data_IF_983744093007
#
_entry.id   IF_983744093007
#
_cell.length_a   1.000
_cell.length_b   1.000
_cell.length_c   1.000
_cell.angle_alpha   90.00
_cell.angle_beta   90.00
_cell.angle_gamma   90.00
#
_symmetry.space_group_name_H-M   'P 1'
#
loop_
_entity.id
_entity.type
_entity.pdbx_description
1 polymer ?
#
# COMPACT_ATOMS: atom_id res chain seq x y z
N UNK A 1 11.43 10.97 -16.58
CA UNK A 1 12.19 11.93 -15.57
C UNK A 1 13.16 11.06 -14.98
N UNK A 2 12.69 9.95 -14.52
CA UNK A 2 14.48 8.58 -14.04
C UNK A 2 15.04 8.51 -14.85
N UNK A 3 15.10 8.42 -16.10
CA UNK A 3 16.62 8.49 -16.91
C UNK A 3 17.16 9.58 -17.04
N UNK A 4 16.28 10.67 -16.84
CA UNK A 4 17.51 12.00 -17.21
C UNK A 4 18.08 12.36 -15.96
N UNK A 5 17.87 11.67 -14.99
CA UNK A 5 18.77 11.96 -13.28
C UNK A 5 19.37 10.96 -13.11
N UNK A 6 19.48 9.74 -14.04
CA UNK A 6 20.71 8.62 -13.53
C UNK A 6 21.74 9.22 -13.84
N UNK A 7 22.81 8.64 -12.47
CA UNK A 7 24.19 9.05 -11.98
C UNK A 7 24.45 10.45 -11.89
N UNK A 8 23.62 11.13 -11.42
CA UNK A 8 24.04 12.72 -10.42
C UNK A 8 24.41 12.47 -9.50
N UNK A 9 25.31 13.13 -9.47
CA UNK A 9 26.04 13.18 -7.97
C UNK A 9 26.28 14.58 -7.28
N UNK A 10 26.02 16.00 -7.99
CA UNK A 10 26.20 17.18 -8.15
C UNK A 10 25.08 17.94 -7.82
N UNK A 11 24.43 18.22 -7.07
CA UNK A 11 23.77 19.53 -6.46
C UNK A 11 23.94 20.85 -7.39
N UNK A 12 22.83 21.87 -8.32
CA UNK A 12 23.36 22.33 -8.95
C UNK A 12 23.87 22.52 -10.62
N UNK A 13 23.78 20.81 -11.08
CA UNK A 13 24.05 20.47 -12.51
C UNK A 13 22.58 21.20 -13.31
N UNK A 14 23.12 20.96 -14.58
CA UNK A 14 21.49 21.22 -15.83
C UNK A 14 20.63 20.59 -15.13
N UNK A 15 21.40 19.28 -15.26
CA UNK A 15 20.03 18.00 -14.46
C UNK A 15 19.39 18.50 -13.43
N UNK A 16 19.87 19.14 -12.58
CA UNK A 16 18.84 19.44 -11.59
C UNK A 16 18.15 20.59 -11.70
N UNK A 17 18.41 21.66 -12.74
CA UNK A 17 17.57 22.53 -13.24
C UNK A 17 16.09 21.69 -13.98
N UNK A 18 16.44 20.90 -14.85
CA UNK A 18 15.41 19.71 -15.01
C UNK A 18 14.21 19.53 -14.34
N UNK A 19 14.97 18.62 -13.40
CA UNK A 19 14.74 17.86 -12.47
C UNK A 19 13.71 18.69 -11.34
N UNK A 20 14.10 20.03 -10.72
CA UNK A 20 13.66 20.88 -10.01
C UNK A 20 12.78 22.33 -10.84
N UNK A 21 13.43 23.09 -11.68
CA UNK A 21 12.71 24.17 -12.42
C UNK A 21 11.64 24.13 -13.57
N UNK A 22 12.05 23.26 -14.38
CA UNK A 22 11.30 23.12 -15.69
C UNK A 22 9.59 22.94 -15.50
N UNK A 23 9.09 23.48 -14.72
CA UNK A 23 7.44 22.98 -14.84
C UNK A 23 7.03 23.29 -15.77
N UNK A 24 6.80 23.79 -16.72
CA UNK A 24 6.15 24.58 -17.90
C UNK A 24 6.48 23.34 -18.91
N UNK A 25 7.35 23.19 -18.71
CA UNK A 25 7.91 22.05 -19.87
C UNK A 25 7.73 20.43 -19.74
N UNK A 26 7.43 20.57 -18.36
CA UNK A 26 6.68 19.20 -17.90
C UNK A 26 5.36 19.03 -17.98
N UNK A 27 4.60 20.36 -17.65
CA UNK A 27 3.08 20.36 -17.57
C UNK A 27 2.66 20.22 -19.22
N UNK A 28 3.55 20.72 -20.18
CA UNK A 28 2.79 20.31 -21.66
C UNK A 28 3.48 18.74 -22.26
N UNK A 29 4.53 18.28 -21.55
CA UNK A 29 4.84 17.11 -21.61
C UNK A 29 4.37 15.78 -21.25
N UNK A 30 3.43 16.00 -19.59
CA UNK A 30 2.46 15.52 -19.63
C UNK A 30 1.07 14.80 -20.54
N UNK A 31 0.51 16.21 -20.77
CA UNK A 31 -0.70 15.41 -22.09
C UNK A 31 0.31 14.99 -23.07
N UNK A 32 1.09 15.25 -23.74
CA UNK A 32 1.80 14.43 -24.67
C UNK A 32 2.08 12.92 -24.31
N UNK A 33 2.65 12.80 -23.43
CA UNK A 33 2.82 11.60 -22.92
C UNK A 33 1.80 10.38 -22.71
N UNK A 34 0.77 11.02 -22.56
CA UNK A 34 -0.87 10.49 -22.07
C UNK A 34 -1.68 10.29 -23.68
N UNK A 35 -0.98 11.02 -24.12
CA UNK A 35 -1.67 10.49 -25.72
C UNK A 35 -1.26 10.04 -26.92
N UNK A 36 0.05 9.72 -26.52
CA UNK A 36 0.62 9.05 -27.86
C UNK A 36 0.40 7.24 -28.00
N UNK A 37 0.20 6.80 -26.10
CA UNK A 37 -0.05 5.74 -26.32
C UNK A 37 -1.53 5.38 -27.14
N UNK A 38 -1.92 6.09 -27.51
CA UNK A 38 -3.56 5.85 -27.94
C UNK A 38 -3.24 6.22 -29.79
N UNK A 39 -2.20 6.20 -30.29
CA UNK A 39 -1.71 6.28 -31.45
C UNK A 39 -0.70 4.99 -32.01
N UNK A 40 -0.69 3.94 -30.70
CA UNK A 40 0.25 2.86 -30.94
C UNK A 40 -0.36 1.73 -31.13
N UNK A 41 0.26 0.97 -32.13
CA UNK A 41 -0.85 -0.28 -32.08
C UNK A 41 -0.84 -1.59 -31.17
N UNK A 42 -1.80 -2.22 -31.08
CA UNK A 42 -2.34 -3.06 -30.57
C UNK A 42 -1.41 -3.87 -29.70
N UNK A 43 -0.47 -4.45 -30.59
CA UNK A 43 1.08 -5.22 -30.20
C UNK A 43 1.96 -4.75 -29.31
N UNK A 44 2.12 -3.62 -29.56
CA UNK A 44 3.25 -2.76 -28.50
C UNK A 44 2.32 -2.69 -27.44
N UNK A 45 0.99 -2.32 -27.11
CA UNK A 45 0.26 -2.19 -25.66
C UNK A 45 -0.20 -3.57 -24.83
N UNK A 46 -0.04 -5.07 -25.43
CA UNK A 46 0.22 -5.92 -25.11
C UNK A 46 1.51 -6.68 -24.56
N UNK A 47 2.64 -6.01 -25.24
CA UNK A 47 4.03 -6.58 -24.96
C UNK A 47 4.34 -5.20 -23.61
N UNK A 48 3.96 -4.61 -23.94
CA UNK A 48 3.83 -3.13 -22.26
C UNK A 48 3.29 -3.37 -21.27
N UNK A 49 1.99 -4.14 -21.44
CA UNK A 49 0.71 -4.80 -20.32
C UNK A 49 1.55 -6.36 -20.05
N UNK A 50 2.27 -7.25 -20.03
CA UNK A 50 3.18 -8.25 -19.89
C UNK A 50 4.22 -7.32 -18.62
N UNK A 51 4.89 -6.59 -19.00
CA UNK A 51 5.96 -5.50 -18.63
C UNK A 51 5.54 -5.09 -17.40
N UNK A 52 4.49 -4.17 -17.93
CA UNK A 52 3.66 -3.33 -16.32
C UNK A 52 2.85 -4.19 -15.20
N UNK A 53 2.67 -5.71 -15.45
CA UNK A 53 2.50 -6.25 -14.66
C UNK A 53 3.02 -6.99 -13.71
N UNK A 54 4.90 -7.32 -14.39
CA UNK A 54 5.97 -7.38 -13.28
C UNK A 54 5.98 -6.35 -12.37
N UNK A 55 6.28 -5.35 -13.15
CA UNK A 55 6.14 -3.87 -12.09
C UNK A 55 5.53 -3.16 -11.32
N UNK A 56 4.02 -3.84 -11.66
CA UNK A 56 3.37 -3.54 -10.46
C UNK A 56 3.27 -4.49 -9.03
N UNK A 57 4.18 -5.67 -9.44
CA UNK A 57 4.18 -6.49 -8.50
C UNK A 57 5.81 -5.97 -7.53
N UNK A 58 6.47 -5.45 -8.31
CA UNK A 58 7.89 -4.81 -7.90
C UNK A 58 7.33 -3.38 -7.00
N UNK A 59 6.07 -2.79 -7.43
CA UNK A 59 5.67 -1.36 -6.54
C UNK A 59 4.96 -2.30 -5.51
N UNK A 60 3.77 -3.22 -5.48
CA UNK A 60 3.66 -3.87 -4.35
C UNK A 60 4.34 -3.96 -3.22
N UNK A 61 5.73 -4.23 -3.63
CA UNK A 61 6.63 -4.43 -2.26
C UNK A 61 7.27 -3.51 -1.91
N UNK A 62 7.62 -2.53 -3.25
CA UNK A 62 7.63 -0.73 -2.31
C UNK A 62 7.20 -0.51 -1.60
N UNK A 63 5.55 -0.47 -2.34
CA UNK A 63 4.36 0.44 -1.13
C UNK A 63 4.28 -0.80 0.18
N UNK A 64 4.53 -1.65 0.46
CA UNK A 64 4.55 -2.97 1.66
C UNK A 64 5.81 -2.66 2.74
N UNK A 65 6.68 -2.35 2.20
CA UNK A 65 7.92 -1.40 2.65
C UNK A 65 7.49 -0.55 3.07
N UNK A 66 7.21 0.53 2.32
CA UNK A 66 6.50 1.80 2.82
C UNK A 66 5.28 1.73 3.87
N UNK A 67 4.60 1.24 3.76
CA UNK A 67 3.84 1.18 4.78
C UNK A 67 4.31 0.67 6.14
N UNK A 68 5.12 -0.31 6.17
CA UNK A 68 5.70 -1.06 7.70
C UNK A 68 6.37 0.47 8.32
N UNK A 69 7.31 0.88 7.01
CA UNK A 69 8.44 2.31 7.92
C UNK A 69 7.19 2.63 8.11
N UNK A 70 6.26 3.63 7.60
CA UNK A 70 5.47 4.23 8.13
C UNK A 70 4.52 4.09 9.69
N UNK A 71 4.04 2.42 9.55
CA UNK A 71 3.64 2.30 10.72
C UNK A 71 4.41 2.20 11.96
N UNK A 72 5.35 1.92 11.68
CA UNK A 72 6.59 1.80 13.10
C UNK A 72 6.75 3.62 13.15
N UNK A 73 7.32 4.30 12.51
CA UNK A 73 7.22 5.78 12.41
C UNK A 73 6.25 6.26 13.49
N UNK A 74 5.03 5.93 12.92
CA UNK A 74 3.60 6.42 14.03
C UNK A 74 3.66 5.86 15.32
N UNK A 75 3.85 4.48 15.17
CA UNK A 75 3.69 3.49 16.61
C UNK A 75 5.35 4.63 17.63
N UNK A 76 6.18 4.72 17.19
CA UNK A 76 7.55 5.74 17.72
C UNK A 76 7.40 7.11 18.08
N UNK A 77 6.53 7.87 17.10
CA UNK A 77 5.87 8.68 17.44
C UNK A 77 5.02 9.58 18.53
N UNK A 78 4.08 8.32 18.72
CA UNK A 78 2.77 8.50 19.62
C UNK A 78 3.20 7.76 20.78
N UNK A 79 4.74 7.17 20.89
CA UNK A 79 5.20 6.90 22.28
C UNK A 79 6.36 7.83 22.57
N UNK A 80 6.87 8.68 21.85
CA UNK A 80 7.48 9.54 22.43
C UNK A 80 6.77 10.94 22.61
N UNK A 81 5.65 11.02 22.82
CA UNK A 81 4.59 12.04 23.42
C UNK A 81 4.29 12.12 24.79
N UNK A 82 5.05 13.18 25.72
CA UNK A 82 4.94 12.65 26.90
C UNK A 82 3.89 12.89 27.41
N UNK A 83 2.83 13.63 27.12
CA UNK A 83 1.10 13.25 27.34
C UNK A 83 0.34 12.44 27.43
N UNK A 84 0.70 11.43 28.46
CA UNK A 84 0.56 10.30 28.77
C UNK A 84 -1.04 9.37 28.01
N UNK A 85 -1.83 9.91 28.69
CA UNK A 85 -3.59 9.97 28.84
C UNK A 85 -3.79 10.07 27.47
N UNK A 86 -3.93 11.08 26.63
CA UNK A 86 -5.17 11.47 25.70
C UNK A 86 -4.33 11.14 24.37
N UNK A 87 -3.21 10.43 24.65
CA UNK A 87 -2.23 10.21 23.20
C UNK A 87 -2.54 8.59 23.43
N UNK A 88 -2.63 8.16 24.21
CA UNK A 88 -2.72 6.36 24.48
C UNK A 88 -4.54 5.91 23.77
N UNK A 89 -5.13 6.78 24.55
CA UNK A 89 -6.60 7.17 24.04
C UNK A 89 -6.67 6.79 22.67
N UNK A 90 -5.84 7.95 22.18
CA UNK A 90 -6.19 7.95 20.46
C UNK A 90 -5.77 6.96 19.60
N UNK A 91 -4.29 6.61 19.87
CA UNK A 91 -3.44 5.74 19.26
C UNK A 91 -4.88 4.05 19.55
N UNK A 92 -5.28 3.57 20.68
CA UNK A 92 -6.23 2.79 21.00
C UNK A 92 -7.63 2.98 20.30
N UNK A 93 -7.65 4.23 20.33
CA UNK A 93 -9.19 4.41 18.97
C UNK A 93 -9.14 4.29 18.16
N UNK A 94 -7.94 4.61 17.46
CA UNK A 94 -7.53 4.41 16.00
C UNK A 94 -7.16 2.93 15.66
N UNK A 95 -6.58 2.33 16.77
CA UNK A 95 -6.80 0.74 16.43
C UNK A 95 -7.60 0.01 16.23
N UNK A 96 -8.77 0.18 17.41
CA UNK A 96 -9.56 -0.44 17.17
C UNK A 96 -10.72 -0.34 16.20
N UNK A 97 -10.70 1.06 15.61
CA UNK A 97 -11.46 1.60 14.63
C UNK A 97 -11.10 0.89 13.30
N UNK A 98 -9.55 0.84 13.26
CA UNK A 98 -8.99 0.19 11.84
C UNK A 98 -9.27 -1.03 12.05
N UNK A 99 -9.46 -1.89 13.09
CA UNK A 99 -9.73 -3.13 13.26
C UNK A 99 -10.95 -3.53 13.02
N UNK A 100 -12.11 -2.34 13.59
CA UNK A 100 -13.70 -2.67 13.10
C UNK A 100 -13.53 -2.90 11.89
N UNK A 101 -13.07 -1.75 10.68
CA UNK A 101 -12.96 -1.78 9.22
C UNK A 101 -12.43 -2.96 8.66
N UNK A 102 -11.56 -3.34 9.31
CA UNK A 102 -10.71 -4.61 8.38
C UNK A 102 -12.31 -5.64 8.42
N UNK A 103 -12.63 -6.05 9.75
CA UNK A 103 -13.70 -7.04 10.34
C UNK A 103 -14.73 -6.77 9.21
N UNK A 104 -15.44 -5.55 9.35
CA UNK A 104 -16.50 -5.00 8.33
C UNK A 104 -16.04 -5.54 6.67
N UNK A 105 -14.67 -5.34 6.25
CA UNK A 105 -14.37 -5.47 4.74
C UNK A 105 -14.15 -6.37 4.47
N UNK A 106 -13.75 -7.35 5.62
CA UNK A 106 -13.62 -8.66 5.11
C UNK A 106 -15.45 -9.80 5.14
N UNK A 107 -16.24 -9.65 6.33
CA UNK A 107 -17.84 -9.56 5.62
C UNK A 107 -18.27 -9.34 4.64
N UNK A 108 -18.30 -7.87 4.52
CA UNK A 108 -18.86 -7.40 2.62
C UNK A 108 -17.62 -8.29 1.97
N UNK A 109 -16.55 -8.64 1.98
CA UNK A 109 -15.86 -9.29 0.59
C UNK A 109 -16.54 -10.87 0.77
N UNK A 110 -17.17 -11.55 1.76
CA UNK A 110 -18.12 -12.72 1.52
C UNK A 110 -19.22 -12.68 1.53
N UNK A 111 -19.61 -11.36 1.30
CA UNK A 111 -21.31 -11.17 1.26
C UNK A 111 -21.29 -11.59 -0.13
N UNK A 112 -19.97 -10.43 -1.08
CA UNK A 112 -20.33 -9.59 -2.30
C UNK A 112 -19.37 -10.76 -3.22
N UNK A 113 -18.52 -11.67 -2.59
CA UNK A 113 -17.72 -12.34 -3.81
C UNK A 113 -17.70 -13.77 -3.48
N UNK A 114 -18.02 -14.27 -2.69
CA UNK A 114 -18.47 -15.71 -1.72
C UNK A 114 -19.67 -16.23 -1.69
N UNK A 115 -20.74 -15.58 -2.69
CA UNK A 115 -22.43 -16.13 -2.33
C UNK A 115 -22.74 -18.06 -2.41
N UNK A 116 -21.91 -18.39 -2.91
CA UNK A 116 -21.92 -19.81 -3.30
C UNK A 116 -20.46 -20.45 -3.19
N UNK A 117 -20.80 -21.41 -2.52
CA UNK A 117 -19.45 -22.43 -2.16
C UNK A 117 -18.75 -23.30 -3.46
N UNK A 118 -19.37 -23.06 -4.52
CA UNK A 118 -18.90 -22.98 -5.45
C UNK A 118 -17.55 -22.16 -6.17
N UNK A 119 -17.50 -20.93 -5.35
CA UNK A 119 -16.44 -20.19 -5.34
C UNK A 119 -15.12 -20.09 -4.43
N UNK A 120 -14.75 -21.57 -4.56
CA UNK A 120 -13.80 -22.08 -3.56
C UNK A 120 -12.31 -21.23 -3.57
N UNK A 121 -11.87 -20.91 -4.81
CA UNK A 121 -10.70 -19.77 -4.78
C UNK A 121 -10.94 -18.61 -4.12
N UNK A 122 -12.10 -17.63 -4.41
CA UNK A 122 -12.37 -16.42 -3.48
C UNK A 122 -12.59 -16.94 -2.04
N UNK A 123 -13.13 -17.50 -1.41
CA UNK A 123 -13.18 -17.82 0.05
C UNK A 123 -12.10 -18.43 0.41
N UNK A 124 -10.90 -19.44 -0.01
CA UNK A 124 -9.52 -19.28 0.38
C UNK A 124 -8.80 -18.35 0.55
N UNK A 125 -8.96 -17.06 -0.74
CA UNK A 125 -8.27 -16.01 -0.03
C UNK A 125 -8.54 -15.44 1.25
N UNK A 126 -10.14 -14.95 1.22
CA UNK A 126 -10.60 -14.27 2.48
C UNK A 126 -10.29 -15.04 3.68
N UNK A 127 -10.47 -16.49 3.77
CA UNK A 127 -10.16 -16.90 4.38
C UNK A 127 -9.11 -17.24 5.02
N UNK A 128 -7.95 -17.07 4.05
CA UNK A 128 -6.44 -17.45 4.21
C UNK A 128 -6.22 -15.76 4.74
N UNK A 129 -6.73 -14.80 4.50
CA UNK A 129 -6.66 -13.26 4.96
C UNK A 129 -6.73 -13.10 6.19
N UNK A 130 -8.02 -13.63 6.63
CA UNK A 130 -8.43 -13.35 8.01
C UNK A 130 -7.79 -14.74 9.07
N UNK A 131 -7.13 -15.38 8.32
CA UNK A 131 -6.14 -16.60 9.30
C UNK A 131 -5.01 -15.53 9.51
N UNK A 132 -4.16 -15.31 8.59
CA UNK A 132 -2.84 -14.43 8.26
C UNK A 132 -3.43 -12.68 9.58
N UNK A 133 -4.65 -12.09 9.55
CA UNK A 133 -5.18 -10.73 10.44
C UNK A 133 -4.44 -11.45 12.16
N UNK A 134 -5.28 -12.45 11.85
CA UNK A 134 -5.20 -12.85 13.17
C UNK A 134 -3.60 -14.04 14.18
N UNK A 135 -3.11 -14.32 13.38
CA UNK A 135 -1.66 -14.47 13.14
C UNK A 135 -1.13 -13.18 13.36
N UNK A 136 -1.12 -12.33 12.55
CA UNK A 136 -0.36 -10.81 13.21
C UNK A 136 -0.42 -10.48 14.43
N UNK A 137 -2.11 -10.19 14.97
CA UNK A 137 -2.63 -9.72 15.70
C UNK A 137 -2.07 -10.56 17.14
N UNK A 138 -2.03 -11.92 17.11
CA UNK A 138 -1.63 -12.96 18.27
C UNK A 138 -0.17 -12.52 18.15
N UNK A 139 0.95 -12.90 17.20
CA UNK A 139 2.09 -12.56 17.36
C UNK A 139 2.49 -10.84 18.05
N UNK A 140 1.87 -9.63 17.45
CA UNK A 140 2.24 -8.38 17.79
C UNK A 140 1.86 -8.70 19.22
N UNK A 141 0.48 -8.73 19.96
CA UNK A 141 0.15 -8.65 21.00
C UNK A 141 0.87 -10.23 22.21
N UNK A 142 1.60 -10.76 21.94
CA UNK A 142 2.94 -11.68 22.56
C UNK A 142 3.61 -10.98 23.19
N UNK A 143 3.67 -11.30 24.67
CA UNK A 143 4.42 -10.28 25.76
C UNK A 143 5.81 -10.55 25.34
N UNK A 144 6.88 -11.11 24.76
CA UNK A 144 7.83 -10.88 24.39
C UNK A 144 8.06 -9.89 23.40
N UNK A 145 7.22 -9.29 22.28
CA UNK A 145 6.91 -9.29 21.03
C UNK A 145 6.63 -7.36 22.12
N UNK A 146 5.21 -7.03 22.39
CA UNK A 146 4.58 -6.06 22.66
C UNK A 146 4.40 -5.07 22.09
N UNK A 147 4.52 -4.81 20.67
CA UNK A 147 4.56 -4.43 19.89
C UNK A 147 3.31 -3.41 19.60
N UNK A 148 2.23 -3.41 20.46
CA UNK A 148 0.97 -2.79 20.42
C UNK A 148 0.06 -3.34 19.79
N UNK A 149 -1.43 -2.84 19.83
CA UNK A 149 -2.42 -3.00 18.89
C UNK A 149 -2.23 -1.92 17.67
N UNK A 150 -1.85 -1.02 17.38
CA UNK A 150 -1.74 -0.58 16.23
C UNK A 150 -0.97 -1.19 14.90
N UNK A 151 -0.16 -1.43 14.91
CA UNK A 151 0.68 -2.18 13.91
C UNK A 151 0.34 -3.26 13.39
N UNK A 152 -0.84 -4.28 14.10
CA UNK A 152 -1.57 -5.66 13.23
C UNK A 152 -2.55 -4.75 12.96
N UNK A 153 -3.49 -4.14 13.53
CA UNK A 153 -4.31 -3.41 12.59
C UNK A 153 -4.33 -2.06 11.37
N UNK A 154 -3.74 -1.80 11.54
CA UNK A 154 -3.03 -0.63 10.43
C UNK A 154 -2.44 -1.89 8.88
N UNK A 155 -1.49 -2.73 9.68
CA UNK A 155 -1.34 -3.89 8.81
C UNK A 155 -2.25 -4.59 8.13
N UNK A 156 -3.38 -4.87 8.73
CA UNK A 156 -4.51 -5.55 8.59
C UNK A 156 -5.59 -4.68 7.71
N UNK A 157 -5.34 -3.62 7.58
CA UNK A 157 -5.96 -2.52 6.90
C UNK A 157 -5.55 -2.77 5.01
N UNK A 158 -4.12 -2.67 4.75
CA UNK A 158 -3.85 -3.37 4.16
C UNK A 158 -3.62 -4.65 3.15
N UNK A 159 -3.36 -5.59 4.29
CA UNK A 159 -3.92 -6.86 3.62
C UNK A 159 -5.32 -6.93 3.12
N UNK A 160 -6.38 -6.59 3.84
CA UNK A 160 -7.72 -6.91 3.60
C UNK A 160 -7.64 -5.58 2.22
N UNK A 161 -7.24 -4.64 2.24
CA UNK A 161 -7.06 -3.80 1.02
C UNK A 161 -6.59 -4.61 -0.63
N UNK A 162 -5.58 -5.33 -0.06
CA UNK A 162 -4.58 -6.06 -1.16
C UNK A 162 -5.92 -7.17 -1.57
N UNK A 163 -6.43 -7.72 -0.67
CA UNK A 163 -7.07 -8.89 -0.86
C UNK A 163 -8.50 -8.59 -1.92
N UNK A 164 -9.05 -7.46 -1.57
CA UNK A 164 -10.29 -6.94 -2.13
C UNK A 164 -9.81 -6.54 -3.68
N UNK A 165 -8.65 -5.63 -4.15
CA UNK A 165 -8.25 -5.63 -4.80
C UNK A 165 -7.69 -6.72 -5.76
N UNK A 166 -7.14 -7.98 -5.52
CA UNK A 166 -7.24 -9.29 -5.87
C UNK A 166 -7.91 -10.41 -6.21
N UNK A 167 -9.34 -9.82 -5.61
CA UNK A 167 -10.69 -10.78 -6.19
C UNK A 167 -11.52 -9.74 -6.68
N UNK A 168 -11.67 -8.90 -7.24
CA UNK A 168 -12.14 -7.94 -8.46
C UNK A 168 -11.35 -8.32 -9.58
#
# INVERSE_FOLDING_TARGET
>A
MFLSTLGTSKTHSSRDKWHSGWWSAKLIMWPALTIIPFLLPSTIIRLYGEIAHFGAGVFLLIQLISVISFITWLNECYQSKKDAERCHVHVMLLATTSYTVCIVGLILMYIWYAPDSSCLLNIFFITWTLFLLQLMTSIALHPKVNAGYLTPALMGLYIVFICWCAIR
#
